data_IF_033713798029
#
_entry.id   IF_033713798029
#
_cell.length_a   1.000
_cell.length_b   1.000
_cell.length_c   1.000
_cell.angle_alpha   90.00
_cell.angle_beta   90.00
_cell.angle_gamma   90.00
#
_symmetry.space_group_name_H-M   'P 1'
#
loop_
_entity.id
_entity.type
_entity.pdbx_description
1 polymer ?
#
# COMPACT_ATOMS: atom_id res chain seq x y z
N UNK A 1 20.97 31.35 -50.86
CA UNK A 1 20.52 32.00 -50.04
C UNK A 1 19.00 31.15 -49.82
N UNK A 2 18.68 31.12 -48.22
CA UNK A 2 18.13 30.56 -47.20
C UNK A 2 17.32 29.36 -47.84
N UNK A 3 17.70 28.17 -47.49
CA UNK A 3 17.28 27.64 -46.24
C UNK A 3 15.56 27.94 -45.61
N UNK A 4 14.59 27.07 -45.91
CA UNK A 4 13.72 26.65 -44.50
C UNK A 4 13.23 24.78 -44.84
N UNK A 5 13.98 24.32 -43.74
CA UNK A 5 12.82 22.82 -43.33
C UNK A 5 11.94 23.19 -42.35
N UNK A 6 10.93 22.48 -43.23
CA UNK A 6 9.68 22.47 -42.11
C UNK A 6 9.85 20.95 -41.03
N UNK A 7 9.94 20.72 -40.54
CA UNK A 7 10.30 19.89 -39.08
C UNK A 7 9.64 20.42 -38.12
N UNK A 8 8.10 20.05 -38.05
CA UNK A 8 7.47 20.22 -37.05
C UNK A 8 8.04 19.72 -35.98
N UNK A 9 8.57 19.76 -34.92
CA UNK A 9 8.68 19.12 -33.80
C UNK A 9 7.38 18.93 -32.44
N UNK A 10 7.11 17.97 -33.60
CA UNK A 10 6.35 17.28 -32.32
C UNK A 10 7.13 16.05 -30.67
N UNK A 11 7.26 17.28 -29.93
CA UNK A 11 8.20 16.58 -28.74
C UNK A 11 7.38 17.06 -27.34
N UNK A 12 6.24 16.99 -26.89
CA UNK A 12 5.64 17.60 -25.90
C UNK A 12 4.51 16.57 -24.72
N UNK A 13 4.69 15.62 -25.30
CA UNK A 13 3.48 14.44 -24.42
C UNK A 13 3.90 13.25 -24.33
N UNK A 14 5.52 13.06 -23.77
CA UNK A 14 6.04 12.15 -23.13
C UNK A 14 5.97 12.43 -21.58
N UNK A 15 6.36 13.70 -20.91
CA UNK A 15 6.91 13.66 -19.47
C UNK A 15 5.22 13.94 -18.66
N UNK A 16 4.23 13.54 -19.40
CA UNK A 16 2.40 13.65 -18.79
C UNK A 16 2.07 12.20 -18.95
N UNK A 17 2.51 11.48 -19.12
CA UNK A 17 2.45 9.87 -19.49
C UNK A 17 3.22 9.24 -18.04
N UNK A 18 4.33 9.96 -17.87
CA UNK A 18 5.44 9.02 -16.98
C UNK A 18 4.70 9.59 -15.41
N UNK A 19 4.08 10.37 -15.40
CA UNK A 19 2.83 10.17 -14.06
C UNK A 19 1.81 9.00 -13.81
N UNK A 20 2.41 7.96 -14.18
CA UNK A 20 2.48 6.77 -13.64
C UNK A 20 1.31 6.38 -13.23
N UNK A 21 0.05 5.95 -13.75
CA UNK A 21 -0.77 5.31 -12.82
C UNK A 21 -0.22 4.04 -11.73
N UNK A 22 0.06 4.78 -10.72
CA UNK A 22 0.35 3.79 -9.89
C UNK A 22 -0.77 3.23 -9.37
N UNK A 23 -1.21 2.42 -9.67
CA UNK A 23 -2.07 1.18 -9.05
C UNK A 23 -2.41 1.27 -7.53
N UNK A 24 -2.87 2.01 -6.82
CA UNK A 24 -2.80 1.99 -5.45
C UNK A 24 -2.69 0.74 -5.23
N UNK A 25 -1.39 0.14 -4.82
CA UNK A 25 -1.66 -0.91 -3.25
C UNK A 25 -2.89 -1.01 -3.09
N UNK A 26 -4.03 -2.00 -3.53
CA UNK A 26 -4.96 -2.18 -2.26
C UNK A 26 -4.62 -3.50 -1.32
N UNK A 27 -4.38 -2.67 0.27
CA UNK A 27 -3.95 -3.32 1.14
C UNK A 27 -5.48 -3.53 1.97
N UNK A 28 -6.95 -2.48 1.70
CA UNK A 28 -7.77 -3.02 2.53
C UNK A 28 -8.83 -3.86 1.69
N UNK A 29 -9.15 -4.79 2.58
CA UNK A 29 -9.98 -5.56 2.45
C UNK A 29 -11.30 -5.46 1.51
N UNK A 30 -11.92 -5.98 0.20
CA UNK A 30 -13.05 -5.78 -0.14
C UNK A 30 -14.02 -5.42 0.61
N UNK A 31 -14.88 -6.64 1.95
CA UNK A 31 -15.78 -5.72 2.16
C UNK A 31 -15.86 -4.34 3.00
N UNK A 32 -14.34 -3.78 2.91
CA UNK A 32 -13.99 -2.81 3.95
C UNK A 32 -14.58 -1.52 3.29
N UNK A 33 -14.23 -1.73 1.66
CA UNK A 33 -14.54 -1.05 0.85
C UNK A 33 -16.08 -0.63 0.48
N UNK A 34 -16.65 -1.92 0.97
CA UNK A 34 -18.46 -2.02 0.71
C UNK A 34 -19.38 -1.68 1.32
N UNK A 35 -18.31 -1.80 2.78
CA UNK A 35 -19.63 -0.76 4.20
C UNK A 35 -18.89 0.25 4.43
N UNK A 36 -17.83 0.66 4.07
CA UNK A 36 -17.31 1.99 4.47
C UNK A 36 -15.68 2.34 3.92
N UNK A 37 -16.55 2.92 2.63
CA UNK A 37 -15.44 3.24 1.56
C UNK A 37 -14.36 4.56 2.34
N UNK A 38 -14.60 5.25 3.19
CA UNK A 38 -13.16 5.94 3.59
C UNK A 38 -12.45 5.74 4.41
N UNK A 39 -13.00 4.75 4.95
CA UNK A 39 -12.07 3.65 5.81
C UNK A 39 -11.07 2.76 5.14
N UNK A 40 -11.09 2.38 4.00
CA UNK A 40 -10.51 1.85 3.00
C UNK A 40 -9.85 2.40 2.43
N UNK A 41 -10.18 3.97 1.83
CA UNK A 41 -9.21 4.64 1.59
C UNK A 41 -8.03 5.12 2.63
N UNK A 42 -7.83 5.68 3.56
CA UNK A 42 -7.49 6.00 4.76
C UNK A 42 -6.57 4.83 5.14
N UNK A 43 -6.74 3.61 4.92
CA UNK A 43 -6.05 2.15 5.11
C UNK A 43 -5.24 2.14 3.88
N UNK A 44 -5.06 2.22 3.04
CA UNK A 44 -4.68 2.12 1.74
C UNK A 44 -3.96 3.00 1.36
N UNK A 45 -4.14 4.49 1.81
CA UNK A 45 -3.52 5.77 1.33
C UNK A 45 -2.75 6.33 2.50
N UNK A 46 -2.99 6.41 3.41
CA UNK A 46 -2.40 6.97 5.12
C UNK A 46 -1.70 6.03 5.40
N UNK A 47 -2.38 4.69 5.89
CA UNK A 47 -1.68 3.94 7.03
C UNK A 47 -0.54 3.22 6.13
N UNK A 48 -1.04 2.76 4.86
CA UNK A 48 -0.27 1.48 4.04
C UNK A 48 0.57 2.31 3.09
N UNK A 49 -0.36 3.49 2.80
CA UNK A 49 0.66 4.62 1.10
C UNK A 49 1.77 5.38 2.42
N UNK A 50 1.52 5.89 3.28
CA UNK A 50 2.17 7.01 4.24
C UNK A 50 3.36 6.15 5.71
N UNK A 51 2.25 6.05 6.43
CA UNK A 51 2.41 5.91 7.76
C UNK A 51 3.81 4.75 8.05
N UNK A 52 3.32 3.57 7.47
CA UNK A 52 4.37 2.32 7.44
C UNK A 52 5.39 2.63 6.41
N UNK A 53 5.75 3.75 5.95
CA UNK A 53 6.95 4.05 4.45
C UNK A 53 7.79 5.07 5.17
N UNK A 54 7.09 5.71 6.01
CA UNK A 54 8.05 6.52 7.08
C UNK A 54 9.64 6.45 7.47
N UNK A 55 10.18 7.14 7.01
CA UNK A 55 11.88 6.57 7.47
C UNK A 55 12.75 7.05 8.89
N UNK A 56 11.50 7.81 9.33
CA UNK A 56 11.90 7.80 10.82
C UNK A 56 11.79 6.42 11.73
N UNK A 57 11.72 5.62 11.52
CA UNK A 57 11.32 4.21 12.51
C UNK A 57 11.65 2.91 11.39
N UNK A 58 12.58 2.27 11.81
CA UNK A 58 13.16 1.17 10.79
C UNK A 58 11.48 0.22 10.59
N UNK A 59 11.32 -0.63 9.62
CA UNK A 59 10.19 -1.51 9.55
C UNK A 59 10.05 -2.71 10.39
N UNK A 60 11.22 -3.11 10.84
CA UNK A 60 11.42 -4.21 12.03
C UNK A 60 10.85 -3.65 13.32
N UNK A 61 11.35 -2.51 13.32
CA UNK A 61 10.70 -1.80 14.81
C UNK A 61 8.81 -1.38 14.91
N UNK A 62 9.05 -0.55 13.42
CA UNK A 62 7.31 -0.58 13.52
C UNK A 62 6.61 -1.51 13.91
N UNK A 63 6.85 -2.75 13.28
CA UNK A 63 5.88 -4.40 13.27
C UNK A 63 6.37 -4.61 14.60
N UNK A 64 7.28 -4.47 15.91
CA UNK A 64 7.56 -4.80 17.21
C UNK A 64 6.84 -3.71 17.67
N UNK A 65 6.41 -2.50 17.73
CA UNK A 65 5.80 -1.53 18.06
C UNK A 65 4.21 -2.12 18.11
N UNK A 66 3.88 -2.45 16.82
CA UNK A 66 2.52 -2.72 16.33
C UNK A 66 2.30 -3.98 17.33
N UNK A 67 2.92 -4.79 16.52
CA UNK A 67 2.99 -6.26 17.73
C UNK A 67 2.17 -6.38 19.48
N UNK A 68 3.65 -5.49 19.97
CA UNK A 68 3.29 -4.58 21.38
C UNK A 68 1.82 -4.43 21.76
N UNK A 69 1.65 -3.04 20.95
CA UNK A 69 0.41 -2.75 21.12
C UNK A 69 -1.12 -4.10 20.63
N UNK A 70 -0.88 -4.38 19.60
CA UNK A 70 -1.69 -5.72 19.53
C UNK A 70 -2.02 -6.81 20.98
N UNK A 71 -0.97 -6.97 21.18
CA UNK A 71 -0.90 -8.18 22.58
C UNK A 71 -1.76 -6.85 23.55
N UNK A 72 -1.00 -6.11 23.59
CA UNK A 72 -1.51 -5.50 25.08
C UNK A 72 -3.17 -4.76 24.65
N UNK A 73 -3.55 -4.57 23.43
CA UNK A 73 -5.22 -4.15 23.92
C UNK A 73 -5.97 -5.60 23.49
N UNK A 74 -5.47 -6.68 23.38
CA UNK A 74 -6.06 -7.56 22.95
C UNK A 74 -6.75 -7.77 21.75
N UNK A 75 -6.15 -7.34 20.88
CA UNK A 75 -6.68 -7.63 19.52
C UNK A 75 -5.98 -8.59 18.33
N UNK A 76 -6.63 -9.38 19.30
CA UNK A 76 -6.62 -11.18 18.65
C UNK A 76 -6.88 -11.44 16.55
N UNK A 77 -7.80 -10.61 16.58
CA UNK A 77 -8.20 -10.41 14.55
C UNK A 77 -7.14 -9.78 13.71
N UNK A 78 -6.31 -8.61 14.39
CA UNK A 78 -5.36 -8.25 13.48
C UNK A 78 -3.73 -9.14 13.78
N UNK A 79 -3.54 -9.98 14.56
CA UNK A 79 -1.97 -10.69 14.78
C UNK A 79 -1.73 -11.30 13.55
N UNK A 80 -2.74 -12.38 12.93
CA UNK A 80 -1.88 -13.05 12.30
C UNK A 80 -1.32 -12.51 11.13
N UNK A 81 -1.72 -11.24 10.81
CA UNK A 81 -1.09 -10.02 9.70
C UNK A 81 0.10 -9.65 10.29
N UNK A 82 0.03 -9.27 10.96
CA UNK A 82 1.11 -8.18 11.99
C UNK A 82 2.44 -9.22 12.24
N UNK A 83 2.00 -10.72 12.53
CA UNK A 83 3.29 -11.06 13.45
C UNK A 83 3.71 -11.94 12.05
N UNK A 84 3.11 -11.97 10.54
CA UNK A 84 4.00 -12.66 9.37
C UNK A 84 4.76 -11.54 9.39
N UNK A 85 3.98 -10.14 9.19
CA UNK A 85 5.04 -9.26 8.82
C UNK A 85 6.47 -8.90 9.83
N UNK A 86 6.03 -9.02 10.99
CA UNK A 86 6.97 -8.80 12.04
C UNK A 86 8.41 -10.04 11.84
N UNK A 87 7.48 -11.37 11.79
CA UNK A 87 8.69 -12.18 10.34
C UNK A 87 9.64 -12.33 9.77
N UNK A 88 8.70 -11.39 9.01
CA UNK A 88 9.31 -11.36 7.72
C UNK A 88 10.34 -10.20 7.40
N UNK A 89 10.15 -9.46 8.55
CA UNK A 89 10.98 -8.11 8.38
C UNK A 89 10.42 -7.19 7.00
N UNK A 90 9.52 -7.06 6.19
CA UNK A 90 9.02 -6.80 5.31
C UNK A 90 8.40 -5.07 5.11
N UNK A 91 8.09 -4.33 4.98
CA UNK A 91 7.37 -3.13 4.75
C UNK A 91 6.38 -3.39 3.74
N UNK A 92 5.07 -3.35 4.01
CA UNK A 92 3.80 -3.38 3.18
C UNK A 92 3.52 -4.33 1.63
N UNK A 93 4.56 -4.30 1.39
CA UNK A 93 5.06 -4.83 -0.21
C UNK A 93 4.10 -6.88 0.20
N UNK A 94 4.28 -6.99 1.22
CA UNK A 94 3.88 -8.64 0.72
C UNK A 94 2.01 -8.97 1.53
N UNK A 95 1.70 -7.71 1.54
CA UNK A 95 -0.13 -7.85 2.09
C UNK A 95 -0.61 -7.69 0.69
N UNK A 96 0.04 -7.90 -0.47
CA UNK A 96 -0.91 -8.08 -1.78
C UNK A 96 -1.17 -9.57 -1.59
N UNK A 97 -0.20 -10.55 -1.84
CA UNK A 97 -0.08 -11.80 -1.38
C UNK A 97 -0.80 -12.21 -0.39
N UNK A 98 -0.97 -11.88 1.04
CA UNK A 98 -1.67 -12.30 2.25
C UNK A 98 -3.36 -12.15 2.11
N UNK A 99 -3.82 -10.49 1.47
CA UNK A 99 -4.77 -10.14 1.54
C UNK A 99 -6.05 -11.18 0.57
N UNK A 100 -5.23 -11.39 -0.66
CA UNK A 100 -6.38 -11.90 -1.44
C UNK A 100 -6.41 -13.60 -0.97
N UNK A 101 -5.65 -14.04 -0.43
CA UNK A 101 -6.34 -15.90 0.19
C UNK A 101 -6.82 -15.66 1.93
N UNK A 102 -6.34 -14.54 2.67
CA UNK A 102 -7.26 -14.65 3.89
C UNK A 102 -8.32 -14.19 3.99
N UNK A 103 -8.78 -13.32 2.79
CA UNK A 103 -10.06 -12.63 2.73
C UNK A 103 -10.94 -13.28 1.67
N UNK A 104 -10.89 -14.56 1.24
CA UNK A 104 -11.46 -15.30 0.24
C UNK A 104 -12.10 -16.51 0.96
N UNK A 105 -11.65 -16.60 2.13
CA UNK A 105 -12.07 -18.03 2.69
C UNK A 105 -13.57 -17.85 3.76
N UNK A 106 -15.13 -18.22 3.48
CA UNK A 106 -15.62 -17.92 4.27
C UNK A 106 -15.42 -18.53 5.41
N UNK A 107 -16.18 -17.39 6.66
CA UNK A 107 -16.03 -18.08 7.80
C UNK A 107 -16.53 -19.43 8.27
N UNK A 108 -16.02 -20.33 8.51
CA UNK A 108 -16.21 -21.00 9.46
C UNK A 108 -17.39 -21.41 10.30
#
# INVERSE_FOLDING_TARGET
MKLFAATLAICSVAAAAEAQQRTPTRVAPPDMQAVTPPLATYTDEVLFGDVWKRTELAPRDRSLVTVAALIAGGHIQQMTGHFNRALDGKSVEWMEQVSGEQYRRPPR
#
